data_IF_336339528418
#
_entry.id   IF_336339528418
#
_cell.length_a   1.000
_cell.length_b   1.000
_cell.length_c   1.000
_cell.angle_alpha   90.00
_cell.angle_beta   90.00
_cell.angle_gamma   90.00
#
_symmetry.space_group_name_H-M   'P 1'
#
loop_
_entity.id
_entity.type
_entity.pdbx_description
1 polymer ?
#
# COMPACT_ATOMS: atom_id res chain seq x y z
N UNK A 1 19.67 31.78 13.37
CA UNK A 1 19.84 30.40 13.02
C UNK A 1 19.02 29.36 12.60
N UNK A 2 17.95 30.31 11.33
CA UNK A 2 17.18 29.54 10.76
C UNK A 2 17.35 29.70 9.59
N UNK A 3 17.90 30.20 8.77
CA UNK A 3 17.97 30.78 7.05
C UNK A 3 18.75 29.24 6.77
N UNK A 4 19.59 28.62 7.26
CA UNK A 4 20.21 27.51 6.67
C UNK A 4 19.06 26.36 6.17
N UNK A 5 17.80 26.70 6.51
CA UNK A 5 17.27 25.00 6.22
C UNK A 5 16.43 26.02 5.50
N UNK A 6 16.00 27.27 5.25
CA UNK A 6 14.16 28.05 4.61
C UNK A 6 15.16 28.10 2.83
N UNK A 7 16.33 28.25 2.57
CA UNK A 7 16.74 27.57 1.44
C UNK A 7 16.81 26.59 0.78
N UNK A 8 16.94 25.48 1.67
CA UNK A 8 17.16 23.93 1.29
C UNK A 8 16.05 23.34 0.42
N UNK A 9 16.18 23.12 -0.27
CA UNK A 9 15.56 22.45 -1.66
C UNK A 9 15.83 21.39 -1.93
N UNK A 10 14.60 20.36 -1.23
CA UNK A 10 14.70 18.77 -1.44
C UNK A 10 14.30 18.28 -2.30
N UNK A 11 14.67 18.43 -3.42
CA UNK A 11 14.14 17.99 -4.90
C UNK A 11 14.56 16.71 -5.03
N UNK A 12 14.44 16.23 -6.78
CA UNK A 12 14.88 14.95 -7.05
C UNK A 12 16.63 14.46 -6.64
N UNK A 13 17.50 15.60 -7.34
CA UNK A 13 18.64 15.46 -7.50
C UNK A 13 18.95 15.05 -6.07
N UNK A 14 18.29 15.80 -4.74
CA UNK A 14 19.13 15.73 -2.91
C UNK A 14 18.66 14.53 -3.16
N UNK A 15 17.55 13.78 -3.56
CA UNK A 15 17.42 12.17 -3.32
C UNK A 15 18.11 11.36 -3.96
N UNK A 16 18.44 11.37 -5.00
CA UNK A 16 19.11 10.59 -5.95
C UNK A 16 20.66 10.40 -5.49
N UNK A 17 21.25 12.01 -4.64
CA UNK A 17 22.77 12.11 -4.55
C UNK A 17 22.76 11.81 -2.95
N UNK A 18 21.60 11.32 -2.44
CA UNK A 18 22.17 10.47 -0.85
C UNK A 18 23.20 8.88 -1.44
N UNK A 19 24.27 9.26 -0.18
CA UNK A 19 24.77 8.00 -0.29
C UNK A 19 24.13 6.69 0.23
N UNK A 20 23.60 6.76 0.68
CA UNK A 20 22.66 5.47 1.91
C UNK A 20 21.08 5.82 0.98
N UNK A 21 20.44 5.00 0.08
CA UNK A 21 19.48 4.62 0.03
C UNK A 21 18.46 3.26 1.22
N UNK A 22 18.34 3.95 2.19
CA UNK A 22 17.70 2.98 3.36
C UNK A 22 16.06 2.98 3.00
N UNK A 23 15.07 1.86 3.08
CA UNK A 23 13.74 1.95 2.94
C UNK A 23 13.40 3.11 3.77
N UNK A 24 11.94 3.42 2.94
CA UNK A 24 10.86 4.52 3.79
C UNK A 24 11.10 4.35 5.36
N UNK A 25 10.72 4.87 5.84
CA UNK A 25 9.85 5.06 7.06
C UNK A 25 8.92 4.25 7.39
N UNK A 26 7.86 3.83 6.43
CA UNK A 26 6.75 3.09 6.48
C UNK A 26 7.28 1.97 5.97
N UNK A 27 7.74 1.75 5.37
CA UNK A 27 8.59 0.41 5.01
C UNK A 27 9.07 -0.41 6.41
N UNK A 28 10.12 0.37 6.96
CA UNK A 28 10.30 0.05 8.20
C UNK A 28 9.57 -0.16 9.59
N UNK A 29 8.78 0.74 9.51
CA UNK A 29 7.70 0.26 10.46
C UNK A 29 6.83 -0.82 10.27
N UNK A 30 6.74 -1.20 8.80
CA UNK A 30 5.90 -2.12 8.26
C UNK A 30 6.36 -3.79 8.84
N UNK A 31 7.92 -3.70 7.96
CA UNK A 31 8.49 -4.61 8.68
C UNK A 31 8.83 -5.57 10.04
N UNK A 32 9.04 -3.62 11.16
CA UNK A 32 8.89 -3.88 12.29
C UNK A 32 7.67 -4.93 13.03
N UNK A 33 6.42 -4.33 12.31
CA UNK A 33 5.35 -5.07 12.94
C UNK A 33 5.06 -6.35 12.61
N UNK A 34 5.31 -6.31 11.01
CA UNK A 34 5.48 -8.40 10.38
C UNK A 34 5.83 -8.77 11.33
N UNK A 35 7.13 -8.62 11.74
CA UNK A 35 8.24 -9.49 12.36
C UNK A 35 7.53 -9.87 13.91
N UNK A 36 6.70 -9.24 14.20
CA UNK A 36 5.37 -9.68 15.34
C UNK A 36 4.77 -10.33 15.37
N UNK A 37 3.85 -10.04 14.18
CA UNK A 37 2.35 -10.01 13.32
C UNK A 37 2.45 -10.21 11.94
N UNK A 38 3.08 -11.50 11.84
CA UNK A 38 3.15 -11.72 10.41
C UNK A 38 1.68 -12.09 9.70
N UNK A 39 1.35 -11.33 8.72
CA UNK A 39 0.12 -11.76 8.16
C UNK A 39 -0.21 -12.98 7.72
N UNK A 40 -1.43 -13.71 8.07
CA UNK A 40 -1.72 -15.27 7.89
C UNK A 40 -1.96 -15.61 5.95
N UNK A 41 -1.31 -15.89 5.59
CA UNK A 41 -1.61 -16.88 3.91
C UNK A 41 -2.47 -16.15 3.78
N UNK A 42 -3.02 -15.28 2.99
CA UNK A 42 -4.15 -15.36 2.34
C UNK A 42 -4.49 -15.84 0.64
N UNK A 43 -5.39 -16.45 0.86
CA UNK A 43 -5.60 -17.13 -1.07
C UNK A 43 -5.30 -16.28 -2.25
N UNK A 44 -4.69 -16.45 -3.25
CA UNK A 44 -3.80 -15.84 -4.41
C UNK A 44 -5.42 -15.29 -5.15
N UNK A 45 -6.89 -15.64 -4.74
CA UNK A 45 -7.87 -14.88 -5.07
C UNK A 45 -8.56 -15.44 -3.89
N UNK A 46 -9.32 -13.67 -3.02
CA UNK A 46 -10.53 -13.87 -2.36
C UNK A 46 -11.31 -14.88 -2.60
N UNK A 47 -11.99 -15.94 -2.17
CA UNK A 47 -13.37 -16.55 -2.92
C UNK A 47 -14.21 -16.00 -2.46
N UNK A 48 -14.44 -15.00 -1.51
CA UNK A 48 -15.32 -13.70 -1.18
C UNK A 48 -14.59 -12.60 -2.43
N UNK A 49 -15.63 -11.68 -3.29
CA UNK A 49 -15.03 -10.90 -4.42
C UNK A 49 -15.45 -9.66 -3.26
N UNK A 50 -14.29 -8.67 -3.64
CA UNK A 50 -14.06 -7.67 -2.59
C UNK A 50 -15.11 -6.57 -3.35
N UNK A 51 -16.23 -5.81 -2.16
CA UNK A 51 -17.08 -5.18 -2.17
C UNK A 51 -18.12 -5.24 -3.73
N UNK A 52 -18.92 -6.51 -3.52
CA UNK A 52 -20.20 -6.60 -4.00
C UNK A 52 -20.10 -6.59 -5.58
N UNK A 53 -19.03 -6.51 -6.39
CA UNK A 53 -18.69 -5.60 -7.33
C UNK A 53 -19.47 -6.28 -8.73
N UNK A 54 -20.34 -6.23 -9.11
CA UNK A 54 -21.48 -6.38 -10.54
C UNK A 54 -21.29 -8.22 -10.90
N UNK A 55 -20.54 -8.83 -10.29
CA UNK A 55 -20.90 -10.58 -10.88
C UNK A 55 -21.07 -11.09 -9.86
N UNK A 56 -21.56 -11.32 -9.57
CA UNK A 56 -22.24 -12.19 -8.12
C UNK A 56 -23.39 -12.83 -8.37
N UNK A 57 -23.50 -13.92 -8.76
CA UNK A 57 -24.37 -15.20 -9.19
C UNK A 57 -25.64 -14.87 -8.87
N UNK A 58 -25.59 -14.35 -7.43
CA UNK A 58 -27.07 -13.85 -7.22
C UNK A 58 -27.73 -12.70 -8.24
N UNK A 59 -26.95 -11.70 -8.33
CA UNK A 59 -27.75 -10.79 -8.98
C UNK A 59 -28.02 -11.08 -10.80
N UNK A 60 -27.20 -12.37 -11.15
CA UNK A 60 -27.80 -12.74 -12.85
C UNK A 60 -29.06 -13.85 -12.46
N UNK A 61 -29.15 -14.11 -11.25
CA UNK A 61 -30.38 -14.97 -11.22
C UNK A 61 -31.85 -13.88 -11.03
N UNK A 62 -31.24 -13.01 -10.66
CA UNK A 62 -32.85 -11.78 -10.29
C UNK A 62 -33.08 -11.37 -12.10
N UNK A 63 -32.29 -11.12 -12.98
CA UNK A 63 -32.25 -10.60 -14.23
C UNK A 63 -33.20 -11.11 -15.45
N UNK A 64 -32.76 -13.03 -14.82
CA UNK A 64 -33.37 -13.64 -15.99
C UNK A 64 -34.62 -14.33 -15.28
N UNK A 65 -35.34 -13.57 -14.38
CA UNK A 65 -36.70 -13.88 -14.03
C UNK A 65 -37.61 -12.56 -14.36
N UNK A 66 -37.39 -11.94 -15.49
CA UNK A 66 -38.45 -10.50 -16.24
C UNK A 66 -38.22 -11.10 -17.32
#
# INVERSE_FOLDING_TARGET
MADDWDDLVLDEDFVQGAETSEPSARARMLAARWRAEEPEPQPWRSDEPPAGWFFSKGRRRRWRRR
#
